data_IF_139193442700
#
_entry.id   IF_139193442700
#
_cell.length_a   1.000
_cell.length_b   1.000
_cell.length_c   1.000
_cell.angle_alpha   90.00
_cell.angle_beta   90.00
_cell.angle_gamma   90.00
#
_symmetry.space_group_name_H-M   'P 1'
#
loop_
_entity.id
_entity.type
_entity.pdbx_description
1 polymer ?
#
# COMPACT_ATOMS: atom_id res chain seq x y z
N UNK A 1 -26.03 44.26 -42.87
CA UNK A 1 -25.04 42.76 -43.37
C UNK A 1 -24.71 42.32 -42.20
N UNK A 2 -25.74 40.88 -41.85
CA UNK A 2 -25.66 39.94 -40.77
C UNK A 2 -24.89 40.53 -39.57
N UNK A 3 -25.60 40.67 -38.27
CA UNK A 3 -24.79 39.73 -37.19
C UNK A 3 -24.40 38.63 -37.02
N UNK A 4 -23.45 38.46 -36.77
CA UNK A 4 -22.92 36.86 -36.70
C UNK A 4 -23.48 36.46 -35.13
N UNK A 5 -24.60 35.99 -35.19
CA UNK A 5 -24.45 35.23 -33.91
C UNK A 5 -23.61 34.34 -32.85
N UNK A 6 -23.16 34.71 -32.21
CA UNK A 6 -22.16 33.65 -31.30
C UNK A 6 -23.24 32.00 -31.00
N UNK A 7 -22.66 31.60 -31.13
CA UNK A 7 -23.51 30.14 -30.91
C UNK A 7 -23.06 29.76 -29.41
N UNK A 8 -24.22 30.24 -28.36
CA UNK A 8 -23.25 29.25 -27.13
C UNK A 8 -23.43 28.07 -26.89
N UNK A 9 -22.50 27.06 -26.96
CA UNK A 9 -22.21 26.41 -26.81
C UNK A 9 -22.42 25.85 -25.30
N UNK A 10 -23.70 24.74 -24.76
CA UNK A 10 -23.78 25.07 -23.43
C UNK A 10 -22.73 24.19 -22.68
N UNK A 11 -22.02 24.85 -22.19
CA UNK A 11 -21.62 24.53 -21.19
C UNK A 11 -22.42 23.05 -20.56
N UNK A 12 -21.34 21.77 -20.53
CA UNK A 12 -22.01 20.46 -19.76
C UNK A 12 -21.33 20.55 -18.86
N UNK A 13 -22.26 21.77 -17.56
CA UNK A 13 -22.23 21.28 -16.43
C UNK A 13 -22.85 20.18 -15.73
N UNK A 14 -22.11 18.56 -16.30
CA UNK A 14 -22.67 17.69 -15.53
C UNK A 14 -22.16 17.57 -13.55
N UNK A 15 -23.18 17.43 -13.00
CA UNK A 15 -23.25 17.37 -11.60
C UNK A 15 -22.34 16.31 -11.54
N UNK A 16 -21.22 16.82 -10.67
CA UNK A 16 -20.41 15.61 -9.62
C UNK A 16 -21.07 14.74 -9.05
N UNK A 17 -21.35 13.44 -9.51
CA UNK A 17 -22.05 12.42 -8.84
C UNK A 17 -21.17 12.58 -7.53
N UNK A 18 -22.13 12.53 -6.29
CA UNK A 18 -21.90 12.33 -5.04
C UNK A 18 -21.79 11.52 -4.96
N UNK A 19 -20.55 10.53 -4.22
CA UNK A 19 -20.04 9.58 -3.96
C UNK A 19 -20.15 9.28 -2.71
N UNK A 20 -20.76 8.23 -2.10
CA UNK A 20 -20.87 8.10 -0.55
C UNK A 20 -19.55 7.49 -0.16
N UNK A 21 -19.03 8.11 0.95
CA UNK A 21 -17.99 7.06 1.53
C UNK A 21 -18.49 5.22 1.67
N UNK A 22 -19.65 4.75 1.95
CA UNK A 22 -19.52 3.63 1.49
C UNK A 22 -19.29 3.04 -0.04
N UNK A 23 -19.59 3.61 -0.62
CA UNK A 23 -19.89 3.45 -2.05
C UNK A 23 -17.83 3.44 -2.34
N UNK A 24 -17.08 4.53 -1.63
CA UNK A 24 -15.97 4.38 -1.90
C UNK A 24 -15.09 3.57 -1.59
N UNK A 25 -15.48 3.27 -0.10
CA UNK A 25 -14.54 2.23 0.67
C UNK A 25 -15.02 0.48 -0.09
N UNK A 26 -16.08 0.90 -0.87
CA UNK A 26 -16.85 -0.79 -1.15
C UNK A 26 -16.08 -1.32 -2.37
N UNK A 27 -15.08 -0.19 -3.64
CA UNK A 27 -14.25 -0.25 -4.47
C UNK A 27 -12.90 -0.48 -3.53
N UNK A 28 -12.69 0.37 -2.60
CA UNK A 28 -11.25 0.12 -2.32
C UNK A 28 -10.70 -0.92 -2.17
N UNK A 29 -11.61 -1.50 -0.95
CA UNK A 29 -10.90 -2.98 -0.61
C UNK A 29 -10.56 -4.46 -1.49
N UNK A 30 -11.71 -4.42 -2.99
CA UNK A 30 -10.77 -5.33 -3.87
C UNK A 30 -9.97 -4.81 -4.70
N UNK A 31 -9.67 -3.17 -4.75
CA UNK A 31 -8.62 -2.81 -4.84
C UNK A 31 -7.20 -3.18 -4.35
N UNK A 32 -7.14 -3.15 -3.15
CA UNK A 32 -6.04 -3.20 -2.17
C UNK A 32 -6.14 -4.97 -2.39
N UNK A 33 -7.11 -5.50 -2.25
CA UNK A 33 -7.07 -7.27 -2.35
C UNK A 33 -6.02 -7.91 -3.62
N UNK A 34 -6.78 -7.22 -4.58
CA UNK A 34 -6.32 -7.56 -6.10
C UNK A 34 -5.27 -6.91 -6.60
N UNK A 35 -4.51 -5.91 -6.26
CA UNK A 35 -3.04 -5.07 -6.79
C UNK A 35 -1.94 -5.98 -6.49
N UNK A 36 -1.06 -5.94 -7.69
CA UNK A 36 -0.07 -6.56 -7.96
C UNK A 36 1.02 -6.44 -7.32
N UNK A 37 0.79 -5.76 -5.57
CA UNK A 37 1.74 -4.95 -4.79
C UNK A 37 1.81 -6.47 -3.77
N UNK A 38 2.82 -6.68 -3.17
CA UNK A 38 2.59 -7.48 -2.04
C UNK A 38 2.33 -6.34 -0.48
N UNK A 39 1.12 -6.29 -0.25
CA UNK A 39 0.60 -5.87 1.09
C UNK A 39 0.86 -6.50 2.15
N UNK A 40 1.17 -6.46 3.45
CA UNK A 40 0.93 -6.56 4.69
C UNK A 40 1.09 -5.66 5.65
N UNK A 41 -0.08 -6.26 6.30
CA UNK A 41 -0.45 -5.21 7.73
C UNK A 41 -0.60 -5.56 8.82
N UNK A 42 0.38 -4.77 9.75
CA UNK A 42 0.72 -5.03 11.51
C UNK A 42 -0.53 -4.56 12.33
N UNK A 43 -0.61 -4.88 13.30
CA UNK A 43 -1.11 -3.72 14.52
C UNK A 43 0.10 -3.70 15.31
N UNK A 44 0.17 -2.41 16.46
CA UNK A 44 0.63 -1.95 17.20
C UNK A 44 1.94 -2.77 17.79
N UNK A 45 1.20 -3.77 18.17
CA UNK A 45 2.22 -5.51 18.78
C UNK A 45 3.29 -5.73 17.76
N UNK A 46 2.76 -5.87 16.34
CA UNK A 46 3.01 -6.21 15.08
C UNK A 46 2.64 -7.68 15.07
N UNK A 47 1.62 -7.97 15.49
CA UNK A 47 0.46 -9.04 14.83
C UNK A 47 -0.04 -8.57 13.10
N UNK A 48 0.13 -9.94 12.64
CA UNK A 48 -0.12 -9.24 11.18
C UNK A 48 -1.73 -9.65 11.27
N UNK A 49 -2.12 -8.53 10.96
CA UNK A 49 -3.91 -8.26 10.96
C UNK A 49 -4.35 -8.48 9.50
N UNK A 50 -3.82 -8.18 8.34
CA UNK A 50 -4.31 -8.02 6.92
C UNK A 50 -2.92 -8.39 5.96
N UNK A 51 -3.39 -9.07 5.16
CA UNK A 51 -2.47 -9.31 3.62
C UNK A 51 -3.04 -9.28 2.53
N UNK A 52 -2.91 -9.11 1.09
CA UNK A 52 -3.47 -9.44 0.19
C UNK A 52 -3.10 -10.61 -0.45
N UNK A 53 -3.50 -10.67 -1.79
CA UNK A 53 -3.54 -11.68 -2.30
C UNK A 53 -1.98 -12.35 -2.59
N UNK A 54 -1.18 -10.76 -3.27
CA UNK A 54 0.11 -11.18 -3.82
C UNK A 54 1.10 -11.21 -2.89
N UNK A 55 0.96 -11.04 -1.56
CA UNK A 55 1.59 -10.74 -0.44
C UNK A 55 1.42 -12.33 0.10
N UNK A 56 0.09 -12.64 0.06
CA UNK A 56 -0.01 -14.30 0.93
C UNK A 56 0.40 -15.23 -0.66
N UNK A 57 0.50 -14.74 -1.55
CA UNK A 57 1.62 -15.46 -2.59
C UNK A 57 2.85 -15.50 -2.69
N UNK A 58 3.14 -14.37 -2.36
CA UNK A 58 4.78 -14.11 -2.15
C UNK A 58 5.34 -14.91 -1.04
N UNK A 59 4.45 -14.93 0.20
CA UNK A 59 4.87 -16.03 1.03
C UNK A 59 4.29 -17.37 1.18
N UNK A 60 3.72 -18.18 0.16
CA UNK A 60 3.02 -19.20 0.48
C UNK A 60 3.87 -20.27 0.85
N UNK A 61 5.30 -20.56 0.67
CA UNK A 61 6.47 -21.36 1.10
C UNK A 61 6.45 -21.23 2.87
N UNK A 62 6.14 -20.30 3.48
CA UNK A 62 5.76 -19.73 4.94
C UNK A 62 4.77 -20.14 5.58
N UNK A 63 3.60 -20.58 4.78
CA UNK A 63 2.61 -20.46 5.43
C UNK A 63 1.40 -19.54 4.86
N UNK A 64 1.71 -18.74 4.08
CA UNK A 64 0.65 -17.67 3.03
C UNK A 64 -0.23 -16.95 4.48
N UNK A 65 -1.42 -17.36 4.03
CA UNK A 65 -2.51 -16.95 4.91
C UNK A 65 -2.72 -17.00 6.14
N UNK A 66 -1.96 -17.90 6.56
CA UNK A 66 -1.62 -18.52 8.33
C UNK A 66 -0.73 -17.89 8.99
N UNK A 67 0.14 -16.97 8.17
CA UNK A 67 0.69 -15.76 8.72
C UNK A 67 -0.17 -14.85 9.49
N UNK A 68 -1.42 -14.17 8.60
CA UNK A 68 -2.01 -13.86 9.80
C UNK A 68 -2.67 -13.96 11.27
N UNK A 69 -2.36 -13.47 11.88
CA UNK A 69 -3.03 -13.54 13.95
C UNK A 69 -1.34 -13.53 14.43
N UNK A 70 -0.12 -13.89 13.24
CA UNK A 70 1.08 -14.56 13.56
C UNK A 70 2.29 -13.04 14.09
N UNK A 71 3.48 -13.03 14.83
CA UNK A 71 4.04 -11.98 14.77
C UNK A 71 4.91 -11.78 14.05
N UNK A 72 4.73 -10.83 13.37
CA UNK A 72 6.18 -10.37 12.38
C UNK A 72 7.38 -10.70 12.78
N UNK A 73 7.54 -10.47 13.68
CA UNK A 73 9.19 -10.82 14.98
C UNK A 73 9.74 -12.01 14.40
N UNK A 74 8.42 -13.25 14.45
CA UNK A 74 8.91 -14.10 14.17
C UNK A 74 9.72 -14.93 13.01
N UNK A 75 9.29 -14.17 11.90
CA UNK A 75 9.70 -14.17 10.34
C UNK A 75 11.04 -13.42 10.18
N UNK A 76 11.67 -13.09 11.33
CA UNK A 76 13.07 -12.14 11.02
C UNK A 76 14.12 -12.15 12.05
N UNK A 77 15.23 -12.11 11.29
CA UNK A 77 16.34 -12.12 12.36
C UNK A 77 16.57 -11.06 12.83
N UNK A 78 17.68 -11.03 14.08
CA UNK A 78 17.90 -9.98 15.28
C UNK A 78 18.00 -8.48 14.85
N UNK A 79 18.51 -8.69 13.42
CA UNK A 79 19.15 -7.29 13.37
C UNK A 79 17.54 -6.42 12.56
N UNK A 80 16.28 -7.49 11.57
CA UNK A 80 15.46 -7.26 10.96
C UNK A 80 14.34 -6.97 12.05
N UNK A 81 14.19 -7.34 12.89
CA UNK A 81 13.34 -7.39 14.32
C UNK A 81 13.39 -6.20 14.73
N UNK A 82 14.68 -6.04 15.14
CA UNK A 82 15.23 -4.45 15.55
C UNK A 82 14.61 -3.50 15.48
N UNK A 83 15.01 -3.23 13.56
CA UNK A 83 14.15 -2.13 12.97
C UNK A 83 12.99 -2.26 12.46
N UNK A 84 12.32 -3.39 12.58
CA UNK A 84 10.70 -3.36 12.55
C UNK A 84 10.17 -2.51 14.45
N UNK A 85 10.82 -2.90 14.68
CA UNK A 85 10.29 -2.39 16.56
C UNK A 85 10.65 -1.14 17.03
N UNK A 86 11.83 -0.55 15.92
CA UNK A 86 11.72 0.94 15.92
C UNK A 86 11.18 1.54 15.27
N UNK A 87 10.66 0.89 14.09
CA UNK A 87 9.54 1.54 13.17
C UNK A 87 8.35 1.96 14.19
N UNK A 88 8.12 0.86 14.90
CA UNK A 88 6.81 0.55 15.43
C UNK A 88 6.73 1.96 16.29
N UNK A 89 7.62 2.08 17.31
CA UNK A 89 8.12 2.29 18.16
C UNK A 89 8.14 4.30 18.22
N UNK A 90 9.00 4.40 16.85
CA UNK A 90 9.00 5.97 16.70
C UNK A 90 7.69 6.49 15.34
N UNK A 91 6.96 5.30 14.92
CA UNK A 91 6.42 5.58 13.76
C UNK A 91 6.53 6.01 12.48
N UNK A 92 7.65 5.37 11.99
CA UNK A 92 8.19 6.05 10.84
C UNK A 92 8.20 5.04 9.95
N UNK A 93 8.65 5.95 8.76
CA UNK A 93 8.51 5.01 7.39
C UNK A 93 10.32 4.49 7.48
N UNK A 94 10.05 3.78 6.21
CA UNK A 94 12.02 3.03 6.01
C UNK A 94 11.40 2.34 4.17
N UNK A 95 12.88 2.89 3.57
CA UNK A 95 12.14 2.43 2.20
C UNK A 95 13.50 2.24 1.36
N UNK A 96 13.58 0.88 1.01
CA UNK A 96 14.88 0.51 0.37
C UNK A 96 14.74 -0.18 -0.66
N UNK A 97 15.29 -0.85 -1.55
CA UNK A 97 15.60 -2.03 -1.85
C UNK A 97 16.31 -3.50 -1.81
N UNK A 98 16.21 -4.38 -2.29
CA UNK A 98 17.18 -5.59 -2.06
C UNK A 98 17.21 -6.38 -3.37
N UNK A 99 18.13 -6.75 -3.96
CA UNK A 99 18.24 -8.35 -4.70
C UNK A 99 17.79 -9.08 -3.86
N UNK A 100 16.89 -10.44 -4.58
CA UNK A 100 16.79 -11.62 -4.30
C UNK A 100 17.07 -12.44 -5.48
N UNK A 101 17.52 -13.40 -5.85
CA UNK A 101 17.47 -14.45 -6.63
C UNK A 101 17.44 -13.57 -7.92
N UNK A 102 18.39 -12.38 -8.14
CA UNK A 102 18.53 -12.00 -9.79
C UNK A 102 17.18 -10.62 -9.62
N UNK A 103 16.11 -11.09 -8.86
CA UNK A 103 15.17 -9.40 -9.15
C UNK A 103 15.43 -8.57 -7.93
N UNK A 104 15.26 -7.01 -8.20
CA UNK A 104 15.21 -6.37 -7.53
C UNK A 104 13.51 -5.69 -7.15
N UNK A 105 13.57 -5.62 -5.75
CA UNK A 105 12.38 -5.27 -5.12
C UNK A 105 12.77 -4.12 -4.05
N UNK A 106 11.49 -3.19 -4.33
CA UNK A 106 11.10 -2.06 -3.19
C UNK A 106 10.80 -2.63 -2.36
N UNK A 107 10.92 -2.26 -1.19
CA UNK A 107 9.75 -2.44 0.15
C UNK A 107 9.67 -1.52 0.62
N UNK A 108 8.62 -1.02 1.01
CA UNK A 108 8.69 0.75 1.78
C UNK A 108 7.45 0.36 3.12
N UNK A 109 7.83 0.80 3.95
CA UNK A 109 7.25 0.10 5.47
C UNK A 109 6.52 1.57 6.29
N UNK A 110 6.00 1.83 6.37
CA UNK A 110 5.47 2.92 6.81
C UNK A 110 3.75 2.81 7.61
N UNK A 111 3.76 3.54 8.78
CA UNK A 111 2.61 3.79 9.67
C UNK A 111 1.44 3.97 9.11
N UNK A 112 0.07 3.60 9.33
CA UNK A 112 -1.06 3.82 9.87
C UNK A 112 -2.03 3.92 10.51
N UNK A 113 -3.15 4.87 10.25
CA UNK A 113 -3.91 5.43 11.05
C UNK A 113 -5.20 5.35 10.54
N UNK A 114 -5.96 5.19 11.88
CA UNK A 114 -7.79 5.02 11.80
C UNK A 114 -8.19 6.86 12.40
N UNK A 115 -7.93 7.60 11.54
CA UNK A 115 -8.14 9.18 12.16
C UNK A 115 -6.28 9.68 12.88
N UNK A 116 -6.48 9.89 13.86
CA UNK A 116 -5.49 10.27 14.32
C UNK A 116 -4.80 8.90 15.53
N UNK A 117 -5.53 7.32 15.41
CA UNK A 117 -4.76 6.74 16.18
C UNK A 117 -4.13 5.98 15.17
N UNK A 118 -2.64 5.50 15.65
CA UNK A 118 -1.76 4.61 15.10
C UNK A 118 -2.10 3.58 15.00
N UNK A 119 -2.17 2.71 13.73
CA UNK A 119 -2.72 1.36 13.54
C UNK A 119 -2.00 0.26 13.67
N UNK A 120 -0.51 0.56 13.33
CA UNK A 120 0.40 -0.47 13.51
C UNK A 120 1.39 0.13 11.57
N UNK A 121 1.99 -1.03 11.37
CA UNK A 121 2.70 -0.85 10.58
C UNK A 121 2.25 -1.35 8.65
N UNK A 122 2.06 -0.98 7.86
CA UNK A 122 2.24 -1.41 6.60
C UNK A 122 3.15 -1.80 5.39
N UNK A 123 3.85 -2.88 4.88
CA UNK A 123 4.75 -3.27 4.26
C UNK A 123 4.22 -3.51 2.82
N UNK A 124 5.13 -2.59 1.90
CA UNK A 124 4.58 -3.24 0.40
C UNK A 124 6.12 -3.32 -0.06
N UNK A 125 5.43 -4.66 -0.76
CA UNK A 125 6.78 -5.06 -1.66
C UNK A 125 6.55 -5.43 -2.87
N UNK A 126 7.08 -4.65 -4.17
CA UNK A 126 6.92 -4.69 -5.52
C UNK A 126 8.13 -4.71 -6.01
N UNK A 127 8.40 -5.51 -7.25
CA UNK A 127 9.90 -5.79 -7.69
C UNK A 127 9.93 -4.35 -9.08
N UNK A 128 10.84 -4.20 -9.06
CA UNK A 128 11.22 -2.66 -9.63
C UNK A 128 12.31 -3.01 -10.70
N UNK A 129 12.45 -2.59 -11.82
CA UNK A 129 13.80 -2.68 -12.41
C UNK A 129 14.89 -2.67 -11.87
N UNK A 130 16.19 -2.67 -12.04
CA UNK A 130 17.61 -2.26 -11.71
C UNK A 130 18.02 -1.12 -11.99
N UNK A 131 17.56 -0.32 -13.64
CA UNK A 131 17.71 1.10 -13.90
C UNK A 131 16.25 1.16 -13.79
N UNK A 132 15.84 2.47 -12.87
CA UNK A 132 14.75 3.28 -13.10
C UNK A 132 14.23 4.89 -13.73
N UNK A 133 14.20 5.32 -14.58
CA UNK A 133 14.26 6.68 -14.55
C UNK A 133 13.63 7.49 -13.17
N UNK A 134 14.54 8.46 -13.53
CA UNK A 134 14.26 9.83 -12.09
C UNK A 134 13.87 11.47 -12.67
N UNK A 135 12.74 11.64 -11.98
CA UNK A 135 12.26 13.18 -12.60
C UNK A 135 12.35 13.46 -11.65
N UNK A 136 12.83 14.99 -11.53
CA UNK A 136 12.64 16.40 -10.78
C UNK A 136 11.51 16.84 -11.50
N UNK A 137 10.18 16.95 -10.46
CA UNK A 137 9.08 17.56 -11.04
C UNK A 137 8.65 18.54 -10.35
#
# INVERSE_FOLDING_TARGET
MQEVSKVDLPEKDTPGHEVSSEEILSKAAPCFQGLPVAMTVCDQDGRIVWMNDKSIQMFAKRGGRELIGKSLFDCHGERSGKILRDLLVGQKANCYTIEKAGIKKMIYQAPWYDGDRFGGLVEIVFEVPFDMPHFQR
#
